data_IF_659552714542
#
_entry.id   IF_659552714542
#
_cell.length_a   1.000
_cell.length_b   1.000
_cell.length_c   1.000
_cell.angle_alpha   90.00
_cell.angle_beta   90.00
_cell.angle_gamma   90.00
#
_symmetry.space_group_name_H-M   'P 1'
#
loop_
_entity.id
_entity.type
_entity.pdbx_description
1 polymer ?
#
# COMPACT_ATOMS: atom_id res chain seq x y z
N UNK A 1 10.29 -27.12 -21.70
CA UNK A 1 10.02 -25.72 -21.34
C UNK A 1 11.10 -24.78 -21.53
N UNK A 2 11.12 -23.68 -22.30
CA UNK A 2 12.30 -23.14 -22.38
C UNK A 2 11.55 -21.24 -22.37
N UNK A 3 12.26 -20.67 -21.19
CA UNK A 3 11.73 -19.33 -20.45
C UNK A 3 12.49 -18.41 -21.77
N UNK A 4 11.94 -17.12 -22.16
CA UNK A 4 12.89 -16.22 -23.04
C UNK A 4 12.60 -14.76 -22.57
N UNK A 5 14.01 -14.30 -22.15
CA UNK A 5 14.15 -12.77 -21.78
C UNK A 5 13.32 -11.65 -22.37
N UNK A 6 13.19 -10.82 -22.33
CA UNK A 6 12.74 -9.37 -23.18
C UNK A 6 13.92 -8.71 -23.22
N UNK A 7 14.11 -8.99 -24.76
CA UNK A 7 15.46 -8.16 -25.22
C UNK A 7 15.33 -8.48 -26.97
N UNK A 8 14.85 -10.09 -27.05
CA UNK A 8 15.27 -9.93 -28.65
C UNK A 8 13.61 -9.87 -29.36
N UNK A 9 14.18 -8.47 -30.60
CA UNK A 9 13.39 -8.01 -31.51
C UNK A 9 13.19 -9.55 -32.15
N UNK A 10 12.26 -9.61 -33.34
CA UNK A 10 11.50 -10.10 -33.82
C UNK A 10 10.24 -9.83 -34.60
N UNK A 11 10.55 -9.37 -35.66
CA UNK A 11 9.17 -8.39 -36.54
C UNK A 11 8.56 -10.02 -37.46
N UNK A 12 7.54 -10.48 -37.26
CA UNK A 12 6.31 -11.53 -37.48
C UNK A 12 5.06 -11.34 -37.41
N UNK A 13 4.06 -11.38 -37.98
CA UNK A 13 2.80 -11.12 -38.22
C UNK A 13 2.11 -12.09 -37.40
N UNK A 14 1.30 -11.48 -36.90
CA UNK A 14 0.15 -11.94 -35.98
C UNK A 14 -0.16 -13.64 -36.14
N UNK A 15 -0.43 -13.85 -35.61
CA UNK A 15 -1.02 -15.11 -35.25
C UNK A 15 -1.93 -15.02 -33.88
N UNK A 16 -3.40 -14.77 -33.46
CA UNK A 16 -4.24 -14.49 -32.79
C UNK A 16 -4.74 -16.40 -32.23
N UNK A 17 -4.52 -16.63 -30.64
CA UNK A 17 -5.29 -17.62 -30.74
C UNK A 17 -5.21 -18.47 -28.88
N UNK A 18 -5.87 -17.38 -28.52
CA UNK A 18 -6.11 -17.82 -27.14
C UNK A 18 -7.77 -16.72 -26.46
N UNK A 19 -8.56 -17.47 -26.85
CA UNK A 19 -9.72 -17.04 -26.61
C UNK A 19 -10.36 -17.54 -24.78
N UNK A 20 -9.93 -16.76 -23.73
CA UNK A 20 -10.54 -17.19 -22.48
C UNK A 20 -9.78 -16.80 -21.37
N UNK A 21 -9.17 -15.45 -21.46
CA UNK A 21 -8.83 -14.51 -20.51
C UNK A 21 -9.38 -13.05 -19.96
N UNK A 22 -10.63 -12.96 -19.66
CA UNK A 22 -11.47 -11.71 -19.69
C UNK A 22 -11.48 -11.32 -17.64
N UNK A 23 -10.74 -11.55 -17.50
CA UNK A 23 -10.63 -11.21 -15.65
C UNK A 23 -9.25 -11.07 -15.23
N UNK A 24 -8.34 -10.63 -15.98
CA UNK A 24 -7.17 -10.02 -15.18
C UNK A 24 -7.12 -8.65 -15.62
N UNK A 25 -7.35 -7.15 -13.93
CA UNK A 25 -7.56 -6.34 -14.42
C UNK A 25 -5.91 -5.89 -14.65
N UNK A 26 -5.72 -5.66 -16.04
CA UNK A 26 -4.66 -4.92 -16.27
C UNK A 26 -4.61 -3.37 -15.52
N UNK A 27 -3.45 -3.09 -15.09
CA UNK A 27 -2.56 -2.22 -14.23
C UNK A 27 -4.08 -1.15 -15.05
N UNK A 28 -4.28 -0.03 -14.75
CA UNK A 28 -4.50 1.26 -15.09
C UNK A 28 -3.16 1.93 -15.92
N UNK A 29 -3.25 2.48 -17.03
CA UNK A 29 -2.73 3.49 -17.91
C UNK A 29 -2.19 4.73 -17.01
N UNK A 30 -0.95 4.93 -17.26
CA UNK A 30 -0.17 5.72 -16.74
C UNK A 30 -0.30 7.15 -16.65
N UNK A 31 -1.54 7.32 -17.58
CA UNK A 31 -2.81 8.23 -17.83
C UNK A 31 -3.62 8.62 -16.67
N UNK A 32 -3.84 7.87 -16.38
CA UNK A 32 -5.08 7.82 -15.04
C UNK A 32 -4.17 8.51 -13.47
N UNK A 33 -2.94 7.96 -13.44
CA UNK A 33 -1.88 8.06 -12.47
C UNK A 33 -1.72 9.98 -12.44
N UNK A 34 -2.15 10.71 -13.65
CA UNK A 34 -1.45 11.53 -13.57
C UNK A 34 -2.37 12.82 -13.13
N UNK A 35 -2.42 12.93 -11.41
CA UNK A 35 -3.16 14.00 -10.73
C UNK A 35 -2.44 15.81 -11.01
N UNK A 36 -3.70 16.01 -12.14
CA UNK A 36 -3.00 17.47 -12.60
C UNK A 36 -3.16 18.45 -11.41
N UNK A 37 -2.49 19.28 -10.72
CA UNK A 37 -2.34 19.73 -9.63
C UNK A 37 -2.93 21.08 -10.36
N UNK A 38 -4.57 21.46 -9.97
CA UNK A 38 -5.17 22.99 -9.48
C UNK A 38 -5.13 23.37 -8.49
N UNK A 39 -4.43 24.24 -8.02
CA UNK A 39 -4.58 25.12 -6.95
C UNK A 39 -3.75 26.13 -7.85
N UNK A 40 -4.58 27.74 -8.09
CA UNK A 40 -4.31 28.60 -7.92
C UNK A 40 -4.48 29.03 -6.58
N UNK A 41 -3.94 29.59 -6.09
CA UNK A 41 -3.32 31.41 -5.36
C UNK A 41 -4.56 30.92 -4.15
N UNK A 42 -3.43 30.75 -3.00
CA UNK A 42 -4.09 31.37 -1.82
C UNK A 42 -2.53 30.92 -0.77
N UNK A 43 -1.54 31.41 -0.45
CA UNK A 43 -0.72 31.11 0.70
C UNK A 43 -1.04 31.46 1.80
N UNK A 44 -1.63 30.54 2.43
CA UNK A 44 -1.79 30.02 3.81
C UNK A 44 -0.25 29.04 3.98
N UNK A 45 0.29 29.16 4.76
CA UNK A 45 1.52 28.74 5.66
C UNK A 45 0.71 27.25 5.85
N UNK A 46 0.29 26.78 5.40
CA UNK A 46 0.16 25.16 5.69
C UNK A 46 0.79 24.48 5.14
N UNK A 47 1.70 23.73 5.64
CA UNK A 47 2.55 22.28 5.37
C UNK A 47 1.56 21.52 4.51
N UNK A 48 1.91 21.10 3.37
CA UNK A 48 0.88 20.18 2.45
C UNK A 48 1.32 18.92 2.65
N UNK A 49 0.54 18.06 2.80
CA UNK A 49 0.44 16.76 3.47
C UNK A 49 1.78 15.83 2.43
N UNK A 50 2.24 15.14 3.13
CA UNK A 50 3.48 14.35 2.73
C UNK A 50 3.12 13.47 1.39
N UNK A 51 3.58 14.02 0.51
CA UNK A 51 3.38 13.63 -0.85
C UNK A 51 3.69 11.42 -1.01
N UNK A 52 2.54 10.37 -1.90
CA UNK A 52 3.21 9.89 -1.94
C UNK A 52 4.30 9.60 -2.79
N UNK A 53 5.49 8.50 -2.48
CA UNK A 53 6.90 8.88 -3.43
C UNK A 53 6.63 7.49 -4.24
N UNK A 54 6.28 6.92 -3.68
CA UNK A 54 6.01 5.03 -4.61
C UNK A 54 5.00 4.18 -3.84
N UNK A 55 4.63 3.18 -4.66
CA UNK A 55 3.13 2.20 -4.33
C UNK A 55 4.16 0.84 -5.19
N UNK A 56 3.48 -0.30 -4.18
CA UNK A 56 3.91 -1.57 -4.52
C UNK A 56 2.17 -2.25 -4.03
N UNK A 57 2.48 -3.55 -4.62
CA UNK A 57 1.30 -4.85 -4.79
C UNK A 57 2.01 -5.38 -4.05
N UNK A 58 2.05 -6.10 -3.05
CA UNK A 58 2.16 -7.44 -2.14
C UNK A 58 1.71 -8.43 -2.34
N UNK A 59 2.07 -9.43 -3.26
CA UNK A 59 1.19 -10.79 -3.12
C UNK A 59 2.38 -11.64 -2.13
N UNK A 60 1.64 -12.07 -0.72
CA UNK A 60 2.05 -13.19 -0.02
C UNK A 60 1.18 -15.02 -0.71
N UNK A 61 2.38 -15.73 -1.51
CA UNK A 61 1.51 -17.23 -1.85
C UNK A 61 1.70 -17.73 -0.70
N UNK A 62 2.60 -17.31 0.70
CA UNK A 62 2.61 -18.51 1.64
C UNK A 62 1.82 -18.31 2.50
N UNK A 63 0.97 -17.18 3.26
CA UNK A 63 0.75 -16.54 4.07
C UNK A 63 -1.29 -16.59 2.92
N UNK A 64 -1.05 -16.71 1.99
CA UNK A 64 -2.81 -16.43 0.78
C UNK A 64 -2.95 -15.28 1.10
N UNK A 65 -2.14 -14.41 1.34
CA UNK A 65 -2.86 -12.94 1.16
C UNK A 65 -1.88 -11.68 0.58
N UNK A 66 -2.97 -10.62 -0.30
CA UNK A 66 -2.59 -9.73 -1.10
C UNK A 66 -2.94 -8.56 -0.77
N UNK A 67 -2.41 -7.64 -1.11
CA UNK A 67 -2.04 -6.13 -0.04
C UNK A 67 -1.67 -4.68 -0.96
N UNK A 68 -2.10 -4.01 -0.92
CA UNK A 68 -1.74 -2.71 -1.32
C UNK A 68 -0.38 -1.90 -0.45
N UNK A 69 0.63 -0.96 -0.55
CA UNK A 69 1.11 -0.13 0.30
C UNK A 69 1.51 0.60 -0.44
N UNK A 70 1.92 2.13 0.42
CA UNK A 70 2.58 3.13 -0.42
C UNK A 70 3.47 3.90 0.60
N UNK A 71 4.35 4.43 0.06
CA UNK A 71 5.65 5.22 0.81
C UNK A 71 4.94 6.40 0.80
N UNK A 72 4.44 7.53 1.77
CA UNK A 72 5.29 8.71 2.01
C UNK A 72 5.88 9.04 2.62
N UNK A 73 6.34 10.54 1.95
CA UNK A 73 7.88 11.07 2.59
C UNK A 73 7.72 12.72 2.44
N UNK A 74 8.01 13.32 4.05
CA UNK A 74 7.65 14.42 4.17
C UNK A 74 8.67 15.37 4.22
N UNK A 75 9.97 14.87 3.11
CA UNK A 75 11.19 15.61 3.95
C UNK A 75 11.80 14.96 5.06
N UNK A 76 11.20 14.82 6.12
CA UNK A 76 12.09 14.90 7.33
C UNK A 76 11.66 12.77 7.18
N UNK A 77 10.91 12.86 7.60
CA UNK A 77 10.46 11.02 7.54
C UNK A 77 10.13 10.28 6.47
N UNK A 78 10.11 9.32 6.39
CA UNK A 78 9.56 8.29 5.30
C UNK A 78 8.86 7.51 6.28
N UNK A 79 7.67 6.97 5.64
CA UNK A 79 6.64 6.48 5.97
C UNK A 79 6.04 5.26 5.30
N UNK A 80 5.73 3.73 5.22
CA UNK A 80 5.19 2.72 4.64
C UNK A 80 4.11 2.70 5.16
N UNK A 81 2.39 2.91 4.30
CA UNK A 81 1.08 2.73 4.76
C UNK A 81 1.06 1.62 4.18
N UNK A 82 0.53 0.31 5.03
CA UNK A 82 0.11 -1.02 3.68
C UNK A 82 -1.76 -0.43 4.11
N UNK A 83 -1.81 -1.10 2.93
CA UNK A 83 -3.48 -1.27 3.25
C UNK A 83 -4.25 -2.97 3.21
N UNK A 84 -4.75 -2.79 4.66
CA UNK A 84 -5.27 -4.27 4.79
C UNK A 84 -6.68 -4.22 4.92
N UNK A 85 -7.01 -4.58 3.58
CA UNK A 85 -8.61 -4.41 3.48
C UNK A 85 -9.14 -6.11 3.56
N UNK A 86 -10.46 -6.72 2.70
CA UNK A 86 -10.94 -8.07 3.39
C UNK A 86 -10.05 -8.90 2.68
N UNK A 87 -8.97 -9.08 1.62
CA UNK A 87 -8.25 -9.71 1.34
C UNK A 87 -6.85 -10.74 2.06
N UNK A 88 -7.08 -10.13 3.36
CA UNK A 88 -6.06 -10.14 4.69
C UNK A 88 -6.44 -11.04 5.75
N UNK A 89 -7.88 -10.88 5.63
CA UNK A 89 -8.80 -11.77 7.03
C UNK A 89 -8.76 -13.20 6.72
N UNK A 90 -8.32 -14.04 8.02
CA UNK A 90 -8.25 -14.98 8.34
C UNK A 90 -7.04 -15.75 7.45
N UNK A 91 -6.28 -14.95 7.43
CA UNK A 91 -5.05 -15.35 6.46
C UNK A 91 -3.45 -15.37 8.07
N UNK A 92 -3.14 -16.04 7.14
CA UNK A 92 -1.70 -16.05 8.02
C UNK A 92 -0.63 -15.13 7.60
N UNK A 93 -0.55 -13.83 8.61
CA UNK A 93 -0.23 -12.76 8.16
C UNK A 93 1.78 -11.86 8.78
N UNK A 94 1.74 -13.35 9.64
CA UNK A 94 3.44 -12.70 10.13
C UNK A 94 4.43 -13.45 8.51
N UNK A 95 4.57 -14.24 7.60
CA UNK A 95 5.38 -13.81 6.54
C UNK A 95 5.23 -12.00 6.05
N UNK A 96 3.85 -12.18 5.90
CA UNK A 96 4.09 -10.92 5.17
C UNK A 96 4.02 -9.50 5.92
N UNK A 97 4.36 -9.35 7.25
CA UNK A 97 4.14 -8.58 8.45
C UNK A 97 5.86 -8.38 8.41
N UNK A 98 6.25 -9.56 8.67
CA UNK A 98 7.95 -9.84 8.69
C UNK A 98 8.53 -9.78 7.19
N UNK A 99 8.27 -9.30 6.21
CA UNK A 99 8.55 -9.02 5.02
C UNK A 99 8.43 -7.70 4.78
N UNK A 100 7.47 -6.66 5.27
CA UNK A 100 7.29 -5.51 5.25
C UNK A 100 8.29 -4.46 6.23
N UNK A 101 8.10 -5.43 7.54
CA UNK A 101 9.89 -4.79 8.33
C UNK A 101 10.75 -4.85 8.04
N UNK A 102 10.95 -5.93 6.97
CA UNK A 102 12.10 -6.14 6.04
C UNK A 102 12.60 -4.75 4.90
N UNK A 103 11.37 -4.94 4.50
CA UNK A 103 11.26 -3.79 3.21
C UNK A 103 11.59 -2.39 4.32
N UNK A 104 11.17 -2.21 5.00
CA UNK A 104 10.76 -0.49 5.62
C UNK A 104 12.64 -0.43 6.43
N UNK A 105 12.64 -1.51 7.27
CA UNK A 105 14.40 -1.28 7.66
C UNK A 105 15.46 -1.18 6.56
N UNK A 106 15.13 -1.84 5.21
CA UNK A 106 15.92 -1.87 4.49
C UNK A 106 15.95 -0.82 3.31
N UNK A 107 15.39 -1.84 2.00
CA UNK A 107 15.61 -1.04 1.02
C UNK A 107 14.74 0.86 0.78
N UNK A 108 13.40 0.57 1.45
CA UNK A 108 12.97 1.80 1.66
C UNK A 108 13.03 3.10 2.64
N UNK A 109 14.08 2.81 3.69
CA UNK A 109 14.54 3.54 4.99
C UNK A 109 13.36 4.54 5.29
N UNK A 110 12.80 3.87 6.28
CA UNK A 110 11.21 4.38 6.41
C UNK A 110 11.77 4.21 8.12
N UNK A 111 11.14 4.93 8.56
CA UNK A 111 11.15 5.33 9.75
C UNK A 111 10.16 4.81 10.78
N UNK A 112 8.66 4.49 9.85
CA UNK A 112 7.18 4.34 10.71
C UNK A 112 6.52 3.02 9.10
N UNK A 113 5.99 1.83 10.46
CA UNK A 113 5.19 1.25 9.50
C UNK A 113 3.68 1.44 9.90
N UNK A 114 2.89 1.75 8.90
CA UNK A 114 1.55 2.35 9.54
C UNK A 114 0.63 1.00 8.48
N UNK A 115 -0.39 0.49 9.04
CA UNK A 115 -1.53 -0.32 8.81
C UNK A 115 -2.66 0.44 8.80
N UNK A 116 -3.32 0.21 7.86
CA UNK A 116 -4.33 0.77 7.14
C UNK A 116 -5.74 -0.29 7.18
N UNK A 117 -6.13 -0.27 8.52
CA UNK A 117 -6.93 -1.79 8.11
C UNK A 117 -8.53 -1.20 7.80
N UNK A 118 -9.36 -1.48 7.19
CA UNK A 118 -10.82 -1.31 6.40
C UNK A 118 -11.19 -1.57 7.73
N UNK A 119 -12.51 -0.30 7.40
CA UNK A 119 -13.73 -0.20 8.71
C UNK A 119 -15.12 -1.22 7.86
N UNK A 120 -14.65 -1.30 6.70
CA UNK A 120 -15.44 -2.14 5.99
C UNK A 120 -15.32 -3.78 6.58
N UNK A 121 -14.48 -4.29 7.25
CA UNK A 121 -14.20 -5.59 7.90
C UNK A 121 -15.15 -5.97 8.69
N UNK A 122 -15.78 -6.89 8.63
CA UNK A 122 -16.29 -7.58 9.78
C UNK A 122 -16.21 -6.88 11.01
N UNK A 123 -17.05 -6.62 12.37
CA UNK A 123 -16.53 -5.88 13.65
C UNK A 123 -15.20 -7.19 14.44
N UNK A 124 -15.79 -8.38 14.51
CA UNK A 124 -15.31 -9.42 14.65
C UNK A 124 -13.86 -9.96 14.69
N UNK A 125 -13.48 -9.68 13.28
CA UNK A 125 -12.30 -9.62 12.30
C UNK A 125 -11.50 -8.40 12.45
N UNK A 126 -12.26 -7.34 12.29
CA UNK A 126 -10.78 -6.48 12.32
C UNK A 126 -10.28 -5.99 14.01
N UNK A 127 -11.55 -6.35 14.70
CA UNK A 127 -11.07 -6.90 16.57
C UNK A 127 -9.73 -7.69 16.47
N UNK A 128 -10.24 -8.85 15.96
CA UNK A 128 -9.12 -9.86 15.85
C UNK A 128 -7.48 -9.72 15.50
N UNK A 129 -7.78 -8.72 14.41
CA UNK A 129 -7.03 -8.48 13.82
C UNK A 129 -6.12 -7.27 14.54
N UNK A 130 -6.71 -5.92 14.39
CA UNK A 130 -5.88 -5.19 15.78
C UNK A 130 -5.04 -5.65 16.83
N UNK A 131 -5.97 -7.03 17.68
CA UNK A 131 -5.38 -7.27 18.84
C UNK A 131 -3.59 -7.89 18.32
N UNK A 132 -4.21 -9.06 17.26
CA UNK A 132 -2.78 -9.56 16.46
C UNK A 132 -1.68 -8.33 16.15
N UNK A 133 -2.01 -7.32 15.37
CA UNK A 133 -0.60 -6.53 15.29
C UNK A 133 -0.53 -5.47 16.91
N UNK A 134 -1.24 -5.23 17.91
CA UNK A 134 -0.98 -5.05 19.36
C UNK A 134 -0.01 -5.74 19.59
N UNK A 135 -0.01 -7.22 19.53
CA UNK A 135 0.81 -8.18 19.84
C UNK A 135 2.52 -7.97 19.50
N UNK A 136 2.58 -7.44 18.72
CA UNK A 136 3.19 -7.35 17.51
C UNK A 136 4.19 -5.90 17.65
N UNK A 137 3.47 -5.37 18.23
CA UNK A 137 4.14 -3.98 18.64
C UNK A 137 3.51 -2.95 18.03
N UNK A 138 2.44 -2.80 17.09
CA UNK A 138 1.80 -1.71 16.67
C UNK A 138 0.57 -1.13 17.81
N UNK A 139 0.35 0.48 17.39
CA UNK A 139 -0.61 0.76 18.46
C UNK A 139 -1.53 1.71 17.45
N UNK A 140 -2.50 2.16 18.32
CA UNK A 140 -3.57 3.07 17.64
C UNK A 140 -2.79 4.61 17.36
N UNK A 141 -3.26 4.80 16.38
CA UNK A 141 -2.31 6.11 15.82
C UNK A 141 -3.11 7.03 14.78
N UNK A 142 -2.78 8.29 14.81
CA UNK A 142 -4.18 9.55 13.82
C UNK A 142 -2.98 9.63 12.70
N UNK A 143 -3.51 10.21 11.74
CA UNK A 143 -2.50 11.10 10.86
C UNK A 143 -2.18 12.28 10.81
N UNK A 144 -1.95 12.80 12.04
CA UNK A 144 -2.06 13.94 12.27
C UNK A 144 -0.60 14.48 12.17
N UNK A 145 0.30 13.27 12.29
CA UNK A 145 2.04 13.36 12.15
C UNK A 145 2.18 13.93 10.76
N UNK A 146 1.45 13.18 9.78
CA UNK A 146 1.52 13.79 8.19
C UNK A 146 0.31 14.48 7.47
N UNK A 147 -0.48 14.94 7.91
CA UNK A 147 -1.26 15.52 7.26
C UNK A 147 -1.78 16.93 7.66
N UNK A 148 -0.76 17.27 9.02
CA UNK A 148 -0.71 18.83 9.04
C UNK A 148 -1.53 19.76 8.99
N UNK A 149 -3.15 19.56 9.35
CA UNK A 149 -3.93 19.95 9.59
C UNK A 149 -5.16 19.86 8.91
N UNK A 150 -4.72 18.76 8.18
CA UNK A 150 -6.35 18.15 7.34
C UNK A 150 -6.74 17.14 8.06
N UNK A 151 -7.81 16.80 7.96
CA UNK A 151 -9.05 15.73 8.96
C UNK A 151 -8.04 14.56 9.10
N UNK A 152 -7.54 14.30 10.46
CA UNK A 152 -6.79 13.14 10.72
C UNK A 152 -7.43 12.28 10.75
N UNK A 153 -8.55 11.87 10.77
CA UNK A 153 -9.46 10.41 10.54
C UNK A 153 -10.21 10.58 9.11
N UNK A 154 -9.83 9.26 8.65
CA UNK A 154 -10.20 8.71 7.94
C UNK A 154 -11.88 7.61 7.72
N UNK A 155 -12.85 8.28 7.33
CA UNK A 155 -14.22 7.24 7.09
C UNK A 155 -14.01 5.72 6.80
N UNK A 156 -13.14 5.13 6.23
CA UNK A 156 -12.33 3.96 5.55
C UNK A 156 -11.84 3.26 5.95
N UNK A 157 -10.63 3.98 6.69
CA UNK A 157 -9.60 3.38 7.29
C UNK A 157 -8.93 3.65 8.63
N UNK A 158 -8.81 2.56 9.55
CA UNK A 158 -8.27 3.07 11.39
C UNK A 158 -6.72 2.32 10.60
N UNK A 159 -5.79 3.50 11.34
CA UNK A 159 -4.86 3.10 11.06
C UNK A 159 -3.96 2.87 12.73
N UNK A 160 -2.83 1.50 12.65
CA UNK A 160 -2.40 1.51 13.49
C UNK A 160 -0.69 1.62 13.22
N UNK A 161 0.12 2.13 13.92
CA UNK A 161 1.67 2.80 13.59
C UNK A 161 2.42 1.99 14.46
N UNK A 162 3.71 1.49 14.23
CA UNK A 162 4.66 0.88 14.48
C UNK A 162 6.33 1.87 14.38
N UNK A 163 6.90 2.71 15.35
CA UNK A 163 8.28 3.02 14.35
C UNK A 163 9.43 1.54 14.85
N UNK A 164 10.00 1.68 13.53
CA UNK A 164 11.20 0.62 13.42
C UNK A 164 12.55 0.93 13.59
#
# INVERSE_FOLDING_TARGET
MKAVFRGERGTGPNGSGLTGVYSMQTPPSDEDLAVQPHFGGRETDRKAPAPATAWMEVWDFAGGASFRAFVADDGAEKSLFALFDRNVIGRDLKPALMALMELVDGPLDCQHLVICIDRGIEEEDAKSLMKSLQWVGFELTTLDRWAHDVDVTSNRWLFMGMEI
#
